data_IF_922099195508
#
_entry.id   IF_922099195508
#
_cell.length_a   1.000
_cell.length_b   1.000
_cell.length_c   1.000
_cell.angle_alpha   90.00
_cell.angle_beta   90.00
_cell.angle_gamma   90.00
#
_symmetry.space_group_name_H-M   'P 1'
#
loop_
_entity.id
_entity.type
_entity.pdbx_description
1 polymer ?
#
# COMPACT_ATOMS: atom_id res chain seq x y z
N UNK A 1 -3.42 8.09 -15.84
CA UNK A 1 -3.37 6.76 -15.05
C UNK A 1 -2.73 5.59 -15.54
N UNK A 2 -1.74 4.66 -14.39
CA UNK A 2 -1.22 3.47 -14.72
C UNK A 2 -1.74 2.25 -13.65
N UNK A 3 -1.46 0.93 -14.51
CA UNK A 3 -1.66 0.10 -13.48
C UNK A 3 -1.03 -0.15 -11.99
N UNK A 4 -1.06 -0.93 -11.22
CA UNK A 4 -0.24 -1.03 -9.84
C UNK A 4 0.51 -2.00 -9.88
N UNK A 5 1.87 -1.30 -9.02
CA UNK A 5 3.10 -2.46 -8.67
C UNK A 5 3.25 -3.34 -8.08
N UNK A 6 3.60 -4.59 -8.15
CA UNK A 6 3.51 -5.85 -7.52
C UNK A 6 3.30 -5.32 -5.83
N UNK A 7 4.21 -4.48 -5.19
CA UNK A 7 4.03 -4.23 -3.91
C UNK A 7 2.94 -3.48 -3.39
N UNK A 8 2.43 -2.52 -3.96
CA UNK A 8 0.73 -2.04 -3.88
C UNK A 8 -0.34 -2.94 -4.14
N UNK A 9 -0.09 -4.00 -4.78
CA UNK A 9 -1.04 -5.16 -4.91
C UNK A 9 -1.13 -5.86 -3.49
N UNK A 10 0.03 -6.23 -3.37
CA UNK A 10 0.68 -7.19 -2.36
C UNK A 10 -0.11 -6.29 -0.60
N UNK A 11 0.20 -4.77 -0.80
CA UNK A 11 -0.24 -4.44 0.08
C UNK A 11 -1.50 -4.59 0.67
N UNK A 12 -2.58 -3.87 -0.33
CA UNK A 12 -3.87 -3.86 -0.83
C UNK A 12 -4.29 -4.94 -0.38
N UNK A 13 -4.03 -6.40 -0.78
CA UNK A 13 -4.27 -7.36 -0.58
C UNK A 13 -4.44 -8.21 0.75
N UNK A 14 -3.11 -7.57 1.67
CA UNK A 14 -2.66 -7.92 2.98
C UNK A 14 -3.82 -7.10 3.43
N UNK A 15 -4.38 -6.08 3.40
CA UNK A 15 -5.65 -5.42 3.97
C UNK A 15 -6.88 -6.13 3.84
N UNK A 16 -6.79 -6.30 2.58
CA UNK A 16 -8.14 -7.29 2.53
C UNK A 16 -8.12 -8.41 3.53
N UNK A 17 -7.55 -8.77 3.85
CA UNK A 17 -7.40 -9.80 4.91
C UNK A 17 -7.75 -9.97 6.42
N UNK A 18 -7.67 -8.70 6.58
CA UNK A 18 -8.30 -7.86 7.94
C UNK A 18 -9.70 -8.60 8.71
N UNK A 19 -10.65 -8.20 7.43
CA UNK A 19 -11.82 -8.37 7.57
C UNK A 19 -12.77 -8.26 6.30
N UNK A 20 -14.33 -8.76 6.25
CA UNK A 20 -14.50 -9.26 5.47
C UNK A 20 -15.19 -7.93 4.42
N UNK A 21 -15.27 -6.98 5.12
CA UNK A 21 -15.72 -5.42 4.71
C UNK A 21 -14.04 -4.92 4.11
N UNK A 22 -12.99 -4.87 4.62
CA UNK A 22 -11.91 -4.65 3.98
C UNK A 22 -11.37 -5.63 2.53
N UNK A 23 -12.29 -6.70 2.53
CA UNK A 23 -11.84 -7.57 1.23
C UNK A 23 -12.79 -7.16 0.26
N UNK A 24 -14.17 -6.40 0.75
CA UNK A 24 -14.55 -6.13 -0.67
C UNK A 24 -14.13 -4.87 -1.06
N UNK A 25 -13.59 -4.05 -0.01
CA UNK A 25 -13.03 -2.47 -0.95
C UNK A 25 -12.15 -2.46 -1.14
N UNK A 26 -11.17 -3.68 -0.84
CA UNK A 26 -9.92 -3.86 -1.80
C UNK A 26 -9.88 -4.92 -2.99
N UNK A 27 -11.37 -5.62 -3.08
CA UNK A 27 -11.40 -6.44 -4.33
C UNK A 27 -11.76 -5.80 -5.58
N UNK A 28 -12.86 -4.08 -5.07
CA UNK A 28 -12.85 -3.32 -5.80
C UNK A 28 -11.86 -2.56 -6.37
N UNK A 29 -10.90 -1.94 -5.10
CA UNK A 29 -9.44 -1.35 -5.95
C UNK A 29 -9.17 -1.80 -6.39
N UNK A 30 -8.71 -3.13 -6.19
CA UNK A 30 -7.48 -3.89 -6.91
C UNK A 30 -8.26 -4.48 -8.48
N UNK A 31 -9.42 -4.62 -8.75
CA UNK A 31 -9.89 -4.68 -9.74
C UNK A 31 -10.04 -3.74 -10.97
N UNK A 32 -10.65 -2.44 -9.82
CA UNK A 32 -11.01 -1.77 -10.65
C UNK A 32 -10.59 -0.28 -11.08
N UNK A 33 -9.89 -0.29 -9.57
CA UNK A 33 -8.97 1.45 -9.55
C UNK A 33 -7.72 1.29 -10.51
N UNK A 34 -7.69 2.38 -10.70
CA UNK A 34 -5.83 2.52 -11.17
C UNK A 34 -5.23 3.88 -10.16
N UNK A 35 -3.88 3.73 -10.66
CA UNK A 35 -3.18 4.61 -9.61
C UNK A 35 -3.36 6.01 -10.57
N UNK A 36 -3.48 7.26 -9.94
CA UNK A 36 -3.58 8.58 -9.79
C UNK A 36 -2.40 9.12 -10.10
N UNK A 37 -1.57 8.76 -9.08
CA UNK A 37 -0.09 9.60 -8.82
C UNK A 37 0.54 8.68 -8.10
N UNK A 38 1.99 8.74 -7.65
CA UNK A 38 3.05 7.98 -6.78
C UNK A 38 3.92 9.51 -6.42
N UNK A 39 4.27 9.48 -5.00
CA UNK A 39 5.03 10.38 -4.82
C UNK A 39 5.95 9.63 -3.65
N UNK A 40 7.22 9.63 -4.10
CA UNK A 40 8.16 9.43 -2.85
C UNK A 40 8.95 10.70 -2.40
N UNK A 41 8.70 10.78 -1.16
CA UNK A 41 9.22 11.88 -0.35
C UNK A 41 10.79 11.56 0.44
N UNK A 42 10.77 10.10 -0.07
CA UNK A 42 12.10 9.96 1.30
C UNK A 42 12.00 9.33 2.45
N UNK A 43 10.79 9.57 2.92
CA UNK A 43 10.10 9.33 4.32
C UNK A 43 9.14 7.67 4.28
N UNK A 44 8.85 7.63 2.83
CA UNK A 44 8.02 6.71 2.36
C UNK A 44 7.28 7.25 0.95
N UNK A 45 6.42 5.97 0.44
CA UNK A 45 5.88 6.16 -0.68
C UNK A 45 4.23 6.92 -0.65
N UNK A 46 3.56 7.36 -1.19
CA UNK A 46 2.01 7.68 -1.00
C UNK A 46 1.90 7.34 -2.49
N UNK A 47 0.51 6.57 -2.99
CA UNK A 47 -0.32 6.27 -3.88
C UNK A 47 -1.29 6.69 -3.92
N UNK A 48 -1.91 7.69 -4.78
CA UNK A 48 -3.52 7.98 -4.82
C UNK A 48 -3.79 6.64 -5.96
N UNK A 49 -5.17 6.14 -5.35
CA UNK A 49 -5.66 5.28 -6.35
C UNK A 49 -7.40 5.97 -6.82
N UNK A 50 -7.46 6.07 -7.95
CA UNK A 50 -9.02 6.41 -8.46
C UNK A 50 -9.47 4.90 -8.70
N UNK A 51 -10.80 4.76 -7.66
CA UNK A 51 -11.31 3.70 -7.63
C UNK A 51 -12.55 2.88 -8.42
N UNK A 52 -12.27 3.56 -9.66
CA UNK A 52 -13.02 3.26 -10.83
C UNK A 52 -14.77 3.75 -10.27
N UNK A 53 -15.93 3.05 -11.70
CA UNK A 53 -16.97 2.78 -11.31
C UNK A 53 -17.42 2.02 -10.33
N UNK A 54 -18.35 2.93 -9.57
CA UNK A 54 -18.43 2.23 -8.50
C UNK A 54 -17.99 1.94 -6.91
N UNK A 55 -16.66 2.53 -7.25
CA UNK A 55 -15.59 2.54 -5.95
C UNK A 55 -15.59 3.75 -5.57
N UNK A 56 -15.98 4.55 -6.08
CA UNK A 56 -15.83 5.99 -5.49
C UNK A 56 -16.44 6.28 -4.39
N UNK A 57 -17.76 5.84 -4.22
CA UNK A 57 -19.31 5.70 -3.48
C UNK A 57 -18.48 5.04 -2.20
N UNK A 58 -17.94 3.55 -2.52
CA UNK A 58 -17.40 3.29 -1.20
C UNK A 58 -16.52 3.93 -0.51
N UNK A 59 -15.50 4.42 -1.27
CA UNK A 59 -15.08 5.43 -0.50
C UNK A 59 -15.13 6.52 0.79
N UNK A 60 -15.87 7.02 -0.53
CA UNK A 60 -16.95 8.51 0.38
C UNK A 60 -17.56 7.77 1.25
N UNK A 61 -18.19 6.93 1.15
CA UNK A 61 -19.21 6.35 2.38
C UNK A 61 -18.82 6.38 3.62
N UNK A 62 -17.46 4.84 3.52
CA UNK A 62 -16.34 4.23 4.60
C UNK A 62 -15.89 5.39 5.67
N UNK A 63 -15.02 6.35 4.97
CA UNK A 63 -14.27 7.51 5.23
C UNK A 63 -13.33 6.61 6.46
N UNK A 64 -12.27 5.85 6.47
CA UNK A 64 -11.61 5.22 7.28
C UNK A 64 -10.33 5.03 6.71
N UNK A 65 -9.64 4.57 7.86
CA UNK A 65 -8.23 3.92 7.81
C UNK A 65 -7.61 2.76 8.12
N UNK A 66 -7.17 1.82 7.12
CA UNK A 66 -6.72 0.47 8.24
C UNK A 66 -5.22 0.59 7.90
N UNK A 67 -4.53 0.09 9.05
CA UNK A 67 -3.19 0.40 9.41
C UNK A 67 -2.59 -1.38 9.60
N UNK A 68 -1.47 -1.58 10.26
CA UNK A 68 -0.96 -2.52 10.72
C UNK A 68 -0.74 -4.31 9.79
N UNK A 69 -0.62 -3.42 8.39
CA UNK A 69 -0.04 -3.99 7.42
C UNK A 69 1.42 -3.40 7.38
N UNK A 70 2.64 -4.84 7.19
CA UNK A 70 3.90 -4.56 7.27
C UNK A 70 4.42 -5.00 5.78
N UNK A 71 5.27 -4.36 5.32
CA UNK A 71 5.99 -5.02 4.02
C UNK A 71 7.67 -4.86 4.39
N UNK A 72 8.56 -6.14 4.79
CA UNK A 72 9.85 -5.85 4.16
C UNK A 72 10.34 -5.76 2.84
N UNK A 73 11.27 -4.99 2.56
CA UNK A 73 11.65 -4.37 2.05
C UNK A 73 12.82 -4.35 1.11
N UNK A 74 13.55 -5.00 0.11
CA UNK A 74 14.90 -4.80 -0.11
C UNK A 74 15.68 -3.22 0.19
N UNK A 75 16.61 -3.32 0.74
CA UNK A 75 17.25 -2.35 0.73
C UNK A 75 16.58 -1.22 1.86
N UNK A 76 15.45 -1.74 3.05
CA UNK A 76 15.25 -1.22 3.87
C UNK A 76 15.58 -1.92 5.20
N UNK A 77 15.92 -1.73 6.15
CA UNK A 77 16.22 -2.67 7.41
C UNK A 77 14.83 -2.40 8.42
N UNK A 78 14.13 -1.96 8.31
CA UNK A 78 12.99 -1.65 9.40
C UNK A 78 11.94 -2.19 8.36
N UNK A 79 11.73 -1.89 6.99
CA UNK A 79 10.89 -1.97 5.79
C UNK A 79 9.56 -0.77 6.09
N UNK A 80 8.19 -0.96 5.82
CA UNK A 80 7.40 -0.34 5.27
C UNK A 80 6.36 -0.99 6.33
N UNK A 81 5.34 0.47 6.73
CA UNK A 81 4.13 0.26 7.54
C UNK A 81 3.41 0.91 6.25
N UNK A 82 2.18 0.05 6.59
CA UNK A 82 0.73 0.39 4.91
C UNK A 82 0.11 0.98 5.99
N UNK A 83 -0.35 1.57 5.23
CA UNK A 83 -1.55 2.53 5.28
C UNK A 83 -2.43 2.86 4.29
N UNK A 84 -3.91 1.99 4.23
CA UNK A 84 -4.94 2.31 3.22
C UNK A 84 -6.00 3.34 3.81
N UNK A 85 -5.70 4.33 3.46
CA UNK A 85 -6.89 5.73 3.88
C UNK A 85 -8.27 5.85 2.80
N UNK A 86 -9.26 5.68 3.18
CA UNK A 86 -10.42 6.18 2.17
C UNK A 86 -10.66 7.40 2.30
N UNK A 87 -10.47 8.50 1.89
CA UNK A 87 -10.99 9.70 1.80
C UNK A 87 -12.12 10.44 1.64
N UNK A 88 -13.19 11.48 2.24
CA UNK A 88 -14.02 11.62 1.57
C UNK A 88 -14.38 12.24 -0.04
N UNK A 89 -13.39 12.77 -0.54
CA UNK A 89 -13.68 12.96 -1.57
C UNK A 89 -13.69 11.83 -2.38
N UNK A 90 -13.44 10.70 -1.98
CA UNK A 90 -13.74 9.48 -2.80
C UNK A 90 -12.46 8.98 -3.76
N UNK A 91 -11.21 9.81 -3.37
CA UNK A 91 -9.76 8.79 -3.71
C UNK A 91 -9.63 8.15 -2.49
N UNK A 92 -8.84 6.75 -2.99
CA UNK A 92 -8.20 6.43 -1.67
C UNK A 92 -6.47 6.20 -2.11
N UNK A 93 -5.95 6.56 -0.86
CA UNK A 93 -4.62 6.98 -0.71
C UNK A 93 -4.24 5.63 0.23
N UNK A 94 -3.02 5.09 -0.20
CA UNK A 94 -1.97 3.62 -0.26
C UNK A 94 -1.01 4.65 0.73
N UNK A 95 -0.70 4.40 1.90
CA UNK A 95 0.54 5.31 2.28
C UNK A 95 1.43 3.82 2.46
N UNK A 96 2.77 3.92 2.24
CA UNK A 96 3.86 2.99 2.95
C UNK A 96 5.00 3.81 3.47
N UNK A 97 4.92 4.28 5.13
CA UNK A 97 6.05 5.13 5.64
C UNK A 97 7.22 4.36 5.92
N UNK A 98 8.35 4.80 5.69
CA UNK A 98 9.56 4.03 6.06
C UNK A 98 9.65 3.71 7.59
N UNK A 99 9.37 2.64 8.15
CA UNK A 99 9.92 2.30 9.50
C UNK A 99 11.30 2.65 9.88
N UNK A 100 11.70 3.52 10.79
CA UNK A 100 12.24 4.09 11.57
C UNK A 100 13.56 5.10 10.87
N UNK A 101 12.91 5.83 10.21
CA UNK A 101 13.03 7.29 9.27
C UNK A 101 14.35 6.34 8.26
N UNK A 102 14.22 5.45 7.60
CA UNK A 102 14.61 5.24 6.51
C UNK A 102 14.29 5.93 5.55
N UNK A 103 15.26 6.29 4.46
CA UNK A 103 15.70 6.53 3.07
C UNK A 103 15.21 6.12 2.12
N UNK A 104 13.95 5.94 1.12
CA UNK A 104 13.45 5.57 0.72
C UNK A 104 13.60 6.06 -1.26
N UNK A 105 14.10 7.17 -1.41
CA UNK A 105 14.67 8.09 -2.50
C UNK A 105 15.24 6.88 -3.26
N UNK A 106 16.03 5.80 -3.07
CA UNK A 106 16.74 5.23 -3.66
C UNK A 106 16.18 3.74 -3.76
N UNK A 107 14.95 3.57 -3.33
CA UNK A 107 14.14 2.53 -3.55
C UNK A 107 13.20 2.38 -5.34
N UNK A 108 13.48 0.96 -6.24
CA UNK A 108 13.00 1.56 -6.80
C UNK A 108 11.64 0.34 -6.83
N UNK A 109 10.37 1.24 -5.97
CA UNK A 109 9.08 0.37 -5.67
C UNK A 109 8.92 -0.16 -6.69
N UNK A 110 9.27 -0.10 -7.90
CA UNK A 110 8.22 -0.64 -8.97
C UNK A 110 8.89 -2.28 -9.18
N UNK A 111 10.25 -2.73 -8.52
CA UNK A 111 10.66 -3.74 -8.95
C UNK A 111 11.41 -4.33 -7.86
N UNK A 112 11.40 -3.47 -6.53
CA UNK A 112 12.01 -3.63 -5.06
C UNK A 112 11.44 -5.38 -4.98
N UNK A 113 12.37 -6.18 -4.29
CA UNK A 113 12.19 -7.43 -3.45
C UNK A 113 11.13 -7.20 -2.36
N UNK A 114 10.16 -8.04 -1.87
CA UNK A 114 9.59 -7.40 -1.16
C UNK A 114 8.62 -8.63 -0.37
N UNK A 115 8.47 -8.44 0.77
CA UNK A 115 7.50 -9.40 1.95
C UNK A 115 6.74 -9.04 2.45
N UNK A 116 4.91 -9.45 2.35
CA UNK A 116 4.45 -9.39 3.50
C UNK A 116 4.50 -9.92 4.67
N UNK A 117 4.26 -9.10 5.62
CA UNK A 117 5.08 -9.82 7.10
C UNK A 117 3.78 -8.96 8.30
N UNK A 118 4.04 -9.91 9.48
CA UNK A 118 3.52 -9.70 10.82
C UNK A 118 4.15 -8.69 11.41
N UNK A 119 5.23 -7.92 11.25
CA UNK A 119 6.07 -7.06 12.01
C UNK A 119 7.21 -6.34 10.82
N UNK A 120 7.39 -5.04 11.26
CA UNK A 120 8.67 -4.39 10.92
C UNK A 120 10.12 -5.20 11.07
N UNK A 121 10.55 -4.81 10.14
CA UNK A 121 12.08 -5.33 9.92
C UNK A 121 12.80 -5.56 8.13
N UNK A 122 13.69 -6.64 7.94
CA UNK A 122 14.43 -6.22 6.99
C UNK A 122 13.86 -7.53 5.93
N UNK A 123 14.13 -7.54 4.95
CA UNK A 123 13.83 -8.81 4.08
C UNK A 123 14.69 -9.56 4.53
N UNK A 124 14.01 -10.75 4.50
CA UNK A 124 14.80 -11.91 4.61
C UNK A 124 15.93 -12.07 3.76
N UNK A 125 17.44 -12.53 4.19
CA UNK A 125 18.14 -13.11 3.02
C UNK A 125 18.26 -14.61 3.20
N UNK A 126 18.07 -15.06 2.16
CA UNK A 126 17.97 -16.54 1.56
C UNK A 126 19.53 -16.31 2.01
N UNK A 127 20.24 -16.66 2.92
CA UNK A 127 21.63 -16.91 3.35
C UNK A 127 21.42 -18.46 3.42
N UNK A 128 21.52 -19.14 2.28
CA UNK A 128 22.41 -20.80 2.57
C UNK A 128 23.49 -20.57 2.11
#
# INVERSE_FOLDING_TARGET
MTDFWPLELAALEAIGTESAEWAAIVDKLSKRGKVRSRDNTGGGIFVEIEPGPGGTEIVRKRQASQKDVWLSVERLDHGLGIILHLKGDGIALLEGYAVGLEDTLKIDFERARFEVTNKPGPLATNDS
#
